data_IF_658662439201
#
_entry.id   IF_658662439201
#
_cell.length_a   1.000
_cell.length_b   1.000
_cell.length_c   1.000
_cell.angle_alpha   90.00
_cell.angle_beta   90.00
_cell.angle_gamma   90.00
#
_symmetry.space_group_name_H-M   'P 1'
#
loop_
_entity.id
_entity.type
_entity.pdbx_description
1 polymer ?
#
# COMPACT_ATOMS: atom_id res chain seq x y z
N UNK A 1 5.84 -55.25 -50.30
CA UNK A 1 7.19 -53.97 -49.78
C UNK A 1 6.40 -54.34 -48.12
N UNK A 2 7.25 -54.34 -47.50
CA UNK A 2 7.64 -54.54 -45.90
C UNK A 2 7.14 -53.37 -45.28
N UNK A 3 6.47 -53.82 -43.66
CA UNK A 3 6.62 -52.54 -42.89
C UNK A 3 6.74 -53.62 -41.47
N UNK A 4 7.86 -52.90 -40.80
CA UNK A 4 8.79 -53.43 -39.78
C UNK A 4 7.75 -53.61 -38.24
N UNK A 5 8.25 -54.88 -37.57
CA UNK A 5 7.63 -55.14 -36.44
C UNK A 5 8.32 -54.11 -35.48
N UNK A 6 7.60 -53.50 -34.49
CA UNK A 6 8.00 -52.76 -33.17
C UNK A 6 8.68 -53.86 -32.16
N UNK A 7 10.11 -53.59 -31.92
CA UNK A 7 10.95 -54.59 -31.29
C UNK A 7 10.76 -53.57 -29.33
N UNK A 8 10.49 -54.23 -28.44
CA UNK A 8 10.49 -53.51 -27.27
C UNK A 8 11.99 -53.19 -27.07
N UNK A 9 12.64 -52.34 -26.76
CA UNK A 9 13.79 -52.26 -26.36
C UNK A 9 13.73 -52.31 -24.57
N UNK A 10 14.43 -53.24 -24.53
CA UNK A 10 15.13 -54.28 -23.65
C UNK A 10 15.89 -52.96 -22.59
N UNK A 11 15.24 -52.28 -21.64
CA UNK A 11 16.15 -51.43 -21.07
C UNK A 11 17.56 -52.05 -20.42
N UNK A 12 18.46 -51.94 -20.53
CA UNK A 12 19.49 -52.26 -19.85
C UNK A 12 19.68 -51.95 -18.55
N UNK A 13 20.21 -53.30 -17.49
CA UNK A 13 19.63 -52.88 -16.52
C UNK A 13 20.28 -51.75 -15.47
N UNK A 14 21.68 -51.14 -15.92
CA UNK A 14 22.35 -50.04 -16.05
C UNK A 14 21.48 -48.86 -16.16
N UNK A 15 20.99 -48.43 -16.78
CA UNK A 15 20.14 -47.50 -17.35
C UNK A 15 18.94 -47.11 -15.59
N UNK A 16 18.20 -48.28 -15.82
CA UNK A 16 17.52 -48.55 -14.32
C UNK A 16 18.02 -47.96 -12.84
N UNK A 17 19.40 -48.12 -13.11
CA UNK A 17 20.51 -47.95 -11.89
C UNK A 17 20.92 -46.93 -11.49
N UNK A 18 21.04 -46.28 -12.92
CA UNK A 18 21.50 -44.46 -12.86
C UNK A 18 20.35 -44.12 -12.75
N UNK A 19 19.19 -43.95 -12.90
CA UNK A 19 17.80 -43.50 -12.85
C UNK A 19 17.07 -43.44 -11.71
N UNK A 20 17.29 -44.32 -10.94
CA UNK A 20 17.47 -44.90 -9.31
C UNK A 20 18.59 -43.68 -8.68
N UNK A 21 19.25 -43.24 -8.62
CA UNK A 21 20.45 -42.35 -8.19
C UNK A 21 19.80 -41.04 -8.34
N UNK A 22 19.39 -41.05 -9.64
CA UNK A 22 18.84 -39.71 -10.08
C UNK A 22 17.27 -38.97 -9.24
N UNK A 23 16.37 -40.26 -8.73
CA UNK A 23 15.54 -40.06 -8.45
C UNK A 23 15.49 -39.27 -6.95
N UNK A 24 16.98 -40.15 -6.10
CA UNK A 24 16.99 -40.01 -4.23
C UNK A 24 17.57 -38.43 -4.50
N UNK A 25 18.59 -37.96 -5.93
CA UNK A 25 19.11 -36.59 -5.37
C UNK A 25 18.12 -35.76 -5.97
N UNK A 26 17.29 -35.67 -6.36
CA UNK A 26 15.60 -34.81 -7.00
C UNK A 26 15.13 -35.07 -5.58
N UNK A 27 15.15 -36.63 -4.64
CA UNK A 27 14.40 -36.31 -3.47
C UNK A 27 14.95 -35.33 -2.73
N UNK A 28 15.95 -35.84 -2.76
CA UNK A 28 16.57 -34.71 -1.48
C UNK A 28 17.17 -33.33 -2.12
N UNK A 29 16.63 -32.99 -3.52
CA UNK A 29 17.28 -31.31 -3.47
C UNK A 29 15.56 -30.77 -3.16
N UNK A 30 14.64 -31.39 -3.39
CA UNK A 30 13.26 -31.35 -3.31
C UNK A 30 13.00 -30.54 -1.85
N UNK A 31 13.78 -31.52 -0.54
CA UNK A 31 13.44 -31.63 0.19
C UNK A 31 14.54 -30.71 0.58
N UNK A 32 15.15 -30.01 0.37
CA UNK A 32 16.38 -29.08 0.53
C UNK A 32 15.91 -27.93 0.27
N UNK A 33 14.88 -27.75 -0.96
CA UNK A 33 14.41 -26.55 -1.17
C UNK A 33 13.20 -25.91 -0.69
N UNK A 34 12.33 -27.26 -0.32
CA UNK A 34 11.18 -26.93 0.75
C UNK A 34 11.70 -26.30 2.31
N UNK A 35 12.45 -27.13 2.66
CA UNK A 35 13.07 -26.01 3.86
C UNK A 35 13.43 -25.04 3.76
N UNK A 36 14.30 -24.27 2.42
CA UNK A 36 14.66 -23.29 2.51
C UNK A 36 13.66 -22.07 2.28
N UNK A 37 12.38 -22.91 1.10
CA UNK A 37 11.23 -22.27 1.13
C UNK A 37 10.29 -22.18 2.41
N UNK A 38 10.67 -23.17 3.04
CA UNK A 38 9.87 -23.14 4.95
C UNK A 38 9.71 -21.48 5.26
N UNK A 39 11.66 -21.72 5.76
CA UNK A 39 12.62 -21.30 6.25
C UNK A 39 12.39 -19.29 5.79
N UNK A 40 11.91 -18.93 4.77
CA UNK A 40 11.83 -17.79 4.26
C UNK A 40 10.15 -17.69 4.84
N UNK A 41 9.00 -18.14 4.96
CA UNK A 41 8.26 -18.15 5.04
C UNK A 41 8.12 -17.56 6.14
N UNK A 42 8.66 -18.51 7.26
CA UNK A 42 9.21 -18.26 9.11
C UNK A 42 9.92 -16.70 9.23
N UNK A 43 10.62 -16.51 8.19
CA UNK A 43 11.33 -15.00 8.77
C UNK A 43 9.60 -14.20 8.13
N UNK A 44 9.32 -14.14 6.94
CA UNK A 44 8.42 -13.37 6.87
C UNK A 44 7.22 -13.11 7.77
N UNK A 45 6.88 -14.57 8.30
CA UNK A 45 6.03 -14.20 9.40
C UNK A 45 6.06 -13.88 10.69
N UNK A 46 7.50 -14.15 11.08
CA UNK A 46 8.08 -13.25 12.30
C UNK A 46 7.78 -11.75 11.83
N UNK A 47 8.66 -11.25 10.64
CA UNK A 47 8.80 -10.14 10.84
C UNK A 47 7.22 -9.18 10.33
N UNK A 48 6.31 -10.20 9.53
CA UNK A 48 5.19 -9.40 9.43
C UNK A 48 4.16 -9.34 10.96
N UNK A 49 4.47 -10.40 11.72
CA UNK A 49 3.86 -10.16 12.93
C UNK A 49 4.38 -9.24 13.96
N UNK A 50 5.49 -8.93 13.73
CA UNK A 50 6.85 -7.63 14.51
C UNK A 50 5.83 -6.47 13.96
N UNK A 51 5.74 -6.57 12.92
CA UNK A 51 5.26 -5.29 11.78
C UNK A 51 4.04 -4.96 12.17
N UNK A 52 2.61 -5.63 11.84
CA UNK A 52 1.46 -5.57 12.16
C UNK A 52 0.84 -5.35 13.56
N UNK A 53 1.65 -6.21 13.91
CA UNK A 53 0.67 -6.23 15.60
C UNK A 53 1.90 -5.94 16.41
N UNK A 54 3.39 -5.41 16.58
CA UNK A 54 4.13 -5.36 17.49
C UNK A 54 4.16 -3.44 17.83
N UNK A 55 4.09 -2.97 16.38
CA UNK A 55 4.66 -1.59 15.94
C UNK A 55 3.17 -0.67 15.91
N UNK A 56 1.89 -0.98 15.81
CA UNK A 56 0.74 -0.27 15.78
C UNK A 56 0.40 0.03 17.54
N UNK A 57 1.33 -0.54 18.79
CA UNK A 57 1.15 -0.87 20.09
C UNK A 57 1.70 0.23 20.78
N UNK A 58 2.40 1.13 20.14
CA UNK A 58 3.47 2.39 21.28
C UNK A 58 2.20 3.58 21.26
N UNK A 59 1.39 3.37 22.57
CA UNK A 59 0.68 4.74 22.33
C UNK A 59 1.22 6.15 22.37
N UNK A 60 0.39 7.02 21.85
CA UNK A 60 1.17 8.17 21.76
C UNK A 60 0.74 9.31 22.37
N UNK A 61 -0.64 8.92 23.27
CA UNK A 61 -0.81 9.62 24.74
C UNK A 61 -1.83 8.12 25.17
N UNK A 62 -1.59 8.37 26.61
CA UNK A 62 -2.90 8.02 27.41
C UNK A 62 -3.82 9.23 28.26
N UNK A 63 -5.56 9.06 27.66
CA UNK A 63 -5.84 10.15 27.98
C UNK A 63 -6.78 9.63 28.59
N UNK A 64 -7.24 9.73 30.08
CA UNK A 64 -8.23 9.25 30.98
C UNK A 64 -8.36 7.35 30.94
N UNK A 65 -7.00 6.78 30.71
CA UNK A 65 -6.57 5.44 31.02
C UNK A 65 -6.93 4.89 29.37
N UNK A 66 -8.06 5.27 28.50
CA UNK A 66 -8.09 4.85 27.27
C UNK A 66 -6.35 5.08 26.25
N UNK A 67 -5.78 4.19 25.47
CA UNK A 67 -4.98 4.10 24.91
C UNK A 67 -4.96 4.45 23.36
N UNK A 68 -4.55 5.91 23.25
CA UNK A 68 -4.82 5.92 21.93
C UNK A 68 -3.33 5.68 20.98
N UNK A 69 -3.84 4.62 20.44
CA UNK A 69 -2.70 4.02 19.20
C UNK A 69 -2.19 5.12 18.10
N UNK A 70 -1.06 4.78 17.21
CA UNK A 70 -0.05 5.56 16.29
C UNK A 70 -1.37 5.50 14.78
N UNK A 71 -2.16 4.33 15.14
CA UNK A 71 -2.57 4.76 13.78
C UNK A 71 -4.31 5.22 14.05
N UNK A 72 -4.51 5.39 14.71
CA UNK A 72 -5.88 6.21 15.21
C UNK A 72 -5.61 8.12 15.65
N UNK A 73 -4.40 8.20 15.85
CA UNK A 73 -3.78 9.53 15.51
C UNK A 73 -3.97 9.59 13.67
N UNK A 74 -2.91 8.60 13.18
CA UNK A 74 -2.65 8.84 11.71
C UNK A 74 -3.49 8.82 11.04
N UNK A 75 -5.43 8.50 11.15
CA UNK A 75 -6.21 8.10 10.64
C UNK A 75 -6.58 9.65 10.74
N UNK A 76 -7.01 10.45 12.10
CA UNK A 76 -7.68 11.56 12.66
C UNK A 76 -7.04 12.68 11.84
N UNK A 77 -5.59 13.01 11.56
CA UNK A 77 -4.95 13.82 11.03
C UNK A 77 -4.87 13.48 9.51
N UNK A 78 -5.11 12.51 9.08
CA UNK A 78 -5.60 11.98 7.41
C UNK A 78 -7.34 12.69 7.40
N UNK A 79 -8.44 12.26 8.21
CA UNK A 79 -9.41 12.75 7.74
C UNK A 79 -9.35 14.60 8.34
N UNK A 80 -8.83 15.24 9.11
CA UNK A 80 -8.60 16.80 9.10
C UNK A 80 -8.19 17.30 7.79
N UNK A 81 -7.13 16.74 7.15
CA UNK A 81 -6.53 17.23 6.14
C UNK A 81 -7.69 16.96 4.75
N UNK A 82 -8.17 16.12 5.08
CA UNK A 82 -9.09 15.29 3.34
C UNK A 82 -10.27 16.17 3.94
N UNK A 83 -10.75 16.83 5.16
CA UNK A 83 -11.86 18.09 4.86
C UNK A 83 -10.98 19.46 4.92
N UNK A 84 -9.85 19.61 5.12
CA UNK A 84 -9.17 20.79 4.42
C UNK A 84 -9.09 21.05 3.19
N UNK A 85 -8.67 19.96 2.19
CA UNK A 85 -8.99 19.99 1.07
C UNK A 85 -10.14 19.59 0.47
N UNK A 86 -10.96 19.16 0.83
CA UNK A 86 -12.69 19.46 0.50
C UNK A 86 -13.27 20.89 0.69
N UNK A 87 -12.94 21.69 1.64
CA UNK A 87 -13.39 22.87 1.37
C UNK A 87 -12.43 23.85 0.63
N UNK A 88 -11.08 23.79 0.62
CA UNK A 88 -10.77 24.27 -0.39
C UNK A 88 -10.85 23.77 -2.11
N UNK A 89 -11.68 22.87 -2.63
CA UNK A 89 -12.39 22.54 -3.65
C UNK A 89 -13.04 23.45 -3.61
N UNK A 90 -14.66 23.13 -2.64
CA UNK A 90 -15.68 23.89 -2.99
C UNK A 90 -15.55 25.67 -2.56
N UNK A 91 -14.36 26.07 -2.15
CA UNK A 91 -13.91 27.90 -2.92
C UNK A 91 -13.83 27.41 -4.00
N UNK A 92 -12.87 26.44 -4.53
CA UNK A 92 -12.62 26.85 -6.06
C UNK A 92 -13.34 27.28 -7.23
N UNK A 93 -14.66 25.62 -6.52
CA UNK A 93 -16.10 25.71 -7.30
C UNK A 93 -17.14 26.67 -7.58
N UNK A 94 -16.85 27.50 -6.07
CA UNK A 94 -18.13 28.74 -6.01
C UNK A 94 -17.12 30.04 -7.00
N UNK A 95 -16.25 30.40 -6.91
CA UNK A 95 -15.37 31.14 -7.62
C UNK A 95 -15.60 31.10 -8.90
N UNK A 96 -15.39 29.44 -9.63
CA UNK A 96 -15.35 29.50 -11.30
C UNK A 96 -16.68 29.62 -11.29
N UNK A 97 -18.04 29.27 -10.93
CA UNK A 97 -19.21 29.30 -10.98
C UNK A 97 -19.75 31.30 -10.83
N UNK A 98 -19.25 31.30 -9.91
CA UNK A 98 -19.57 32.82 -9.98
C UNK A 98 -19.13 34.39 -10.97
N UNK A 99 -17.36 33.57 -11.60
CA UNK A 99 -16.84 33.98 -12.30
C UNK A 99 -17.98 34.14 -13.93
N UNK A 100 -18.37 33.10 -14.17
CA UNK A 100 -19.04 32.89 -15.29
C UNK A 100 -20.29 33.42 -15.02
N UNK A 101 -21.09 34.13 -13.74
CA UNK A 101 -21.85 34.73 -13.31
C UNK A 101 -22.28 36.19 -13.80
N UNK A 102 -20.97 36.18 -13.20
CA UNK A 102 -20.64 37.89 -12.94
C UNK A 102 -19.72 38.32 -14.44
N UNK A 103 -19.49 37.78 -15.47
CA UNK A 103 -18.67 38.06 -16.31
C UNK A 103 -18.78 39.79 -17.04
N UNK A 104 -19.94 40.11 -16.65
CA UNK A 104 -20.31 41.30 -17.25
C UNK A 104 -19.99 42.62 -16.30
N UNK A 105 -19.43 41.94 -15.28
CA UNK A 105 -19.62 43.02 -14.03
C UNK A 105 -17.86 42.76 -13.95
N UNK A 106 -16.95 43.05 -14.08
CA UNK A 106 -15.32 43.00 -13.54
C UNK A 106 -14.93 43.53 -12.94
N UNK A 107 -15.62 44.32 -12.21
CA UNK A 107 -15.08 45.17 -10.54
C UNK A 107 -15.65 44.26 -9.49
N UNK A 108 -16.78 43.70 -9.16
CA UNK A 108 -17.60 43.00 -8.78
C UNK A 108 -16.89 41.71 -8.48
N UNK A 109 -16.08 41.24 -9.92
CA UNK A 109 -15.37 39.86 -9.45
C UNK A 109 -14.33 40.06 -9.22
N UNK A 110 -13.31 41.08 -9.21
CA UNK A 110 -12.07 41.20 -8.66
C UNK A 110 -11.86 41.05 -7.35
N UNK A 111 -13.50 42.26 -6.76
CA UNK A 111 -13.48 42.03 -5.47
C UNK A 111 -13.77 41.08 -4.75
N UNK A 112 -14.72 40.05 -5.09
CA UNK A 112 -14.80 38.46 -5.02
C UNK A 112 -13.76 37.54 -5.08
N UNK A 113 -12.66 38.06 -5.91
CA UNK A 113 -11.65 37.16 -6.63
C UNK A 113 -10.67 37.44 -5.00
N UNK A 114 -10.54 38.49 -4.62
CA UNK A 114 -9.59 39.10 -3.20
C UNK A 114 -10.27 38.12 -1.96
N UNK A 115 -11.45 38.20 -1.97
CA UNK A 115 -12.23 37.65 -0.90
C UNK A 115 -11.83 36.75 -0.36
N UNK A 116 -12.32 35.48 -1.61
CA UNK A 116 -11.74 33.96 -2.15
C UNK A 116 -10.02 33.74 -1.44
N UNK A 117 -9.51 34.70 -2.15
CA UNK A 117 -8.24 34.22 -2.25
C UNK A 117 -7.24 34.52 -0.44
N UNK A 118 -8.37 35.73 -0.18
CA UNK A 118 -7.78 35.74 1.71
C UNK A 118 -8.42 34.34 2.36
N UNK A 119 -9.36 33.67 2.01
CA UNK A 119 -10.01 32.86 3.31
C UNK A 119 -9.27 31.35 2.52
N UNK A 120 -8.65 31.38 1.21
CA UNK A 120 -7.81 30.44 0.81
C UNK A 120 -6.84 30.20 1.50
N UNK A 121 -6.10 31.37 1.88
CA UNK A 121 -4.60 31.44 2.31
C UNK A 121 -4.78 31.19 3.88
N UNK A 122 -5.85 31.34 4.56
CA UNK A 122 -6.24 31.17 5.78
C UNK A 122 -6.11 29.89 5.62
N UNK A 123 -6.98 28.85 5.14
CA UNK A 123 -6.81 26.65 4.88
C UNK A 123 -5.72 26.90 4.28
N UNK A 124 -4.92 27.29 3.66
CA UNK A 124 -3.24 26.73 3.58
C UNK A 124 -2.57 27.12 4.74
N UNK A 125 -2.43 27.83 5.79
CA UNK A 125 -2.05 28.05 6.85
C UNK A 125 -2.42 27.02 7.75
N UNK A 126 -4.07 26.72 8.15
CA UNK A 126 -4.40 25.67 8.94
C UNK A 126 -3.64 24.44 8.48
N UNK A 127 -3.78 23.95 7.45
CA UNK A 127 -3.20 22.74 6.45
C UNK A 127 -1.71 22.25 6.79
N UNK A 128 -0.82 23.57 7.04
CA UNK A 128 0.61 24.28 7.36
C UNK A 128 0.39 23.21 9.01
N UNK A 129 -0.23 23.65 9.64
CA UNK A 129 -0.41 23.75 11.49
C UNK A 129 -0.75 22.03 11.62
N UNK A 130 -1.51 21.30 10.84
CA UNK A 130 -2.02 20.06 10.23
C UNK A 130 -0.50 19.44 10.64
N UNK A 131 0.09 18.48 11.55
CA UNK A 131 0.81 17.61 11.90
C UNK A 131 1.43 17.08 10.47
N UNK A 132 2.74 17.16 9.88
CA UNK A 132 3.17 16.82 8.96
C UNK A 132 4.00 14.93 9.14
N UNK A 133 4.37 14.86 10.26
CA UNK A 133 5.23 13.58 10.87
C UNK A 133 4.38 12.70 11.39
N UNK A 134 3.09 13.07 11.45
CA UNK A 134 2.34 12.05 11.65
C UNK A 134 1.75 11.24 10.61
N UNK A 135 2.47 10.77 9.12
CA UNK A 135 2.33 10.06 8.60
C UNK A 135 2.98 9.09 7.98
#
# INVERSE_FOLDING_TARGET
MAKRRDQPKVQGRKAAALSRKEAEQRRMILLALGGVTLLVLIVLAVGAVQTYILQPRKPVAVVDGVKITRQDYQKRVRYERYLLDERAALIQQQVQQLSQSLQDSPELLQQFQQQASNQYNQLIQQRGTVDRDAL
#
